data_IF_448974252095
#
_entry.id   IF_448974252095
#
_cell.length_a   1.000
_cell.length_b   1.000
_cell.length_c   1.000
_cell.angle_alpha   90.00
_cell.angle_beta   90.00
_cell.angle_gamma   90.00
#
_symmetry.space_group_name_H-M   'P 1'
#
loop_
_entity.id
_entity.type
_entity.pdbx_description
1 polymer ?
#
# COMPACT_ATOMS: atom_id res chain seq x y z
N UNK A 1 -11.29 36.00 39.38
CA UNK A 1 -10.54 35.15 39.17
C UNK A 1 -10.70 34.43 37.96
N UNK A 2 -9.80 34.51 37.22
CA UNK A 2 -9.05 33.28 36.35
C UNK A 2 -8.75 31.66 36.87
N UNK A 3 -9.36 30.53 37.00
CA UNK A 3 -8.78 29.66 37.16
C UNK A 3 -8.18 29.33 35.55
N UNK A 4 -6.85 29.03 35.25
CA UNK A 4 -6.37 28.54 34.76
C UNK A 4 -6.68 27.29 33.85
N UNK A 5 -6.40 26.81 32.45
CA UNK A 5 -6.52 25.92 31.43
C UNK A 5 -5.12 25.36 31.70
N UNK A 6 -5.10 24.73 32.23
CA UNK A 6 -3.30 24.01 32.13
C UNK A 6 -3.68 23.23 30.34
N UNK A 7 -3.06 23.75 29.67
CA UNK A 7 -3.24 23.10 28.35
C UNK A 7 -1.61 22.32 28.41
N UNK A 8 -1.85 20.97 28.24
CA UNK A 8 -1.16 19.74 28.08
C UNK A 8 -0.89 20.04 26.64
N UNK A 9 0.54 20.36 26.63
CA UNK A 9 0.74 20.71 24.84
C UNK A 9 0.57 19.01 24.12
N UNK A 10 0.05 19.23 23.09
CA UNK A 10 -0.32 18.43 21.66
C UNK A 10 1.31 18.12 21.56
N UNK A 11 1.72 17.15 21.70
CA UNK A 11 2.98 16.86 20.60
C UNK A 11 2.73 16.90 19.21
N UNK A 12 2.93 17.33 19.05
CA UNK A 12 3.26 17.95 17.37
C UNK A 12 4.03 16.59 16.65
N UNK A 13 2.39 15.65 16.42
CA UNK A 13 3.01 14.71 15.47
C UNK A 13 3.44 15.58 14.03
N UNK A 14 5.00 15.25 13.77
CA UNK A 14 5.49 16.21 12.12
C UNK A 14 4.40 15.13 11.53
N UNK A 15 3.32 15.83 10.94
CA UNK A 15 3.06 15.25 8.88
C UNK A 15 3.70 14.67 8.06
N UNK A 16 3.70 13.54 8.15
CA UNK A 16 4.34 13.05 7.38
C UNK A 16 4.33 13.17 5.82
N UNK A 17 5.87 13.66 5.48
CA UNK A 17 5.78 14.79 4.12
C UNK A 17 5.34 13.62 3.18
N UNK A 18 4.74 14.38 2.30
CA UNK A 18 4.48 13.68 0.75
C UNK A 18 5.95 13.49 0.23
N UNK A 19 6.19 12.67 -0.75
CA UNK A 19 7.81 12.35 -1.24
C UNK A 19 7.09 11.93 -2.37
N UNK A 20 6.17 11.42 -3.01
CA UNK A 20 5.98 11.64 -4.51
C UNK A 20 4.24 10.80 -4.48
N UNK A 21 3.79 10.64 -5.84
CA UNK A 21 2.75 9.77 -6.31
C UNK A 21 3.36 8.69 -7.51
N UNK A 22 2.51 7.79 -7.45
CA UNK A 22 1.96 6.89 -7.92
C UNK A 22 0.72 6.13 -8.85
N UNK A 23 1.05 5.78 -9.97
CA UNK A 23 0.01 5.43 -11.17
C UNK A 23 0.29 3.99 -11.85
N UNK A 24 -0.22 2.96 -11.80
CA UNK A 24 -0.09 1.86 -12.16
C UNK A 24 -0.92 1.34 -12.59
N UNK A 25 -0.95 0.14 -13.66
CA UNK A 25 -2.04 -0.36 -14.61
C UNK A 25 -2.08 -2.15 -13.42
N UNK A 26 -2.75 -2.80 -13.96
CA UNK A 26 -2.72 -4.41 -13.48
C UNK A 26 -2.22 -5.18 -14.60
N UNK A 27 -1.26 -6.19 -14.67
CA UNK A 27 -0.39 -6.87 -15.75
C UNK A 27 -1.35 -8.44 -15.65
N UNK A 28 -1.60 -8.81 -14.23
CA UNK A 28 -1.90 -10.33 -14.10
C UNK A 28 -2.45 -10.70 -12.51
N UNK A 29 -2.72 -11.56 -12.29
CA UNK A 29 -3.28 -12.04 -11.07
C UNK A 29 -3.04 -13.66 -10.88
N UNK A 30 -1.74 -13.96 -10.26
CA UNK A 30 -2.27 -14.99 -9.41
C UNK A 30 -3.00 -15.29 -8.46
N UNK A 31 -3.73 -16.59 -8.04
CA UNK A 31 -4.18 -17.12 -6.90
C UNK A 31 -3.55 -18.54 -6.31
N UNK A 32 -3.08 -18.72 -5.11
CA UNK A 32 -2.51 -19.81 -3.93
C UNK A 32 -3.07 -19.92 -2.75
N UNK A 33 -3.52 -21.40 -3.00
CA UNK A 33 -4.13 -22.09 -2.01
C UNK A 33 -2.74 -22.81 -0.70
N UNK A 34 -2.64 -22.43 0.26
CA UNK A 34 -1.78 -23.43 1.51
C UNK A 34 -2.76 -24.55 1.88
N UNK A 35 -1.73 -25.39 2.99
CA UNK A 35 -2.53 -26.26 3.42
C UNK A 35 -3.40 -26.52 3.60
N UNK A 36 -4.09 -25.47 4.15
CA UNK A 36 -5.44 -24.84 5.25
C UNK A 36 -6.31 -24.50 4.50
N UNK A 37 -6.14 -24.51 3.52
CA UNK A 37 -7.14 -23.83 2.01
C UNK A 37 -7.59 -22.54 2.41
N UNK A 38 -6.31 -21.46 2.60
CA UNK A 38 -6.45 -20.33 2.86
C UNK A 38 -6.19 -19.58 1.62
N UNK A 39 -6.67 -18.82 0.82
CA UNK A 39 -6.15 -18.06 -0.37
C UNK A 39 -5.60 -16.73 -0.43
N UNK A 40 -4.27 -16.83 -0.98
CA UNK A 40 -3.90 -15.75 -1.38
C UNK A 40 -3.67 -15.08 -2.72
N UNK A 41 -3.94 -14.15 -2.90
CA UNK A 41 -4.12 -13.24 -4.17
C UNK A 41 -2.97 -12.49 -4.61
N UNK A 42 -2.35 -12.95 -5.45
CA UNK A 42 -1.05 -11.93 -5.67
C UNK A 42 -1.60 -11.25 -7.43
N UNK A 43 -1.69 -9.58 -7.14
CA UNK A 43 -2.01 -8.56 -8.01
C UNK A 43 -0.61 -8.28 -8.35
N UNK A 44 -0.56 -8.30 -9.59
CA UNK A 44 0.74 -7.72 -10.62
C UNK A 44 0.38 -6.68 -11.24
N UNK A 45 1.20 -5.34 -11.02
CA UNK A 45 0.97 -3.92 -11.71
C UNK A 45 2.28 -3.63 -11.98
N UNK A 46 2.29 -3.01 -13.29
CA UNK A 46 3.02 -1.76 -13.40
C UNK A 46 3.01 -0.29 -13.97
N UNK A 47 3.50 0.64 -13.93
CA UNK A 47 3.52 1.94 -14.36
C UNK A 47 4.44 2.86 -13.57
N UNK A 48 4.17 4.22 -13.21
CA UNK A 48 5.50 4.84 -12.88
C UNK A 48 5.16 5.35 -11.81
N UNK A 49 6.18 5.95 -10.72
CA UNK A 49 5.81 6.32 -9.44
C UNK A 49 6.97 7.69 -9.64
N UNK A 50 6.46 8.87 -8.55
CA UNK A 50 7.82 9.51 -8.39
C UNK A 50 8.98 9.32 -7.53
N UNK A 51 9.70 9.19 -8.30
CA UNK A 51 11.39 9.07 -7.30
C UNK A 51 11.91 8.14 -7.60
N UNK A 52 10.88 7.13 -8.44
CA UNK A 52 11.23 5.78 -8.37
C UNK A 52 11.26 5.34 -10.08
N UNK A 53 10.94 5.70 -10.84
CA UNK A 53 10.94 5.79 -12.22
C UNK A 53 9.46 4.75 -12.42
N UNK A 54 10.35 3.54 -13.32
CA UNK A 54 8.99 2.82 -14.08
C UNK A 54 9.30 1.62 -12.67
N UNK A 55 8.03 1.42 -11.89
CA UNK A 55 8.03 0.34 -11.41
C UNK A 55 6.92 -0.98 -11.54
N UNK A 56 7.43 -2.17 -11.19
CA UNK A 56 6.57 -3.49 -10.71
C UNK A 56 6.85 -3.95 -9.50
N UNK A 57 5.10 -3.88 -9.76
CA UNK A 57 4.58 -4.32 -7.84
C UNK A 57 3.68 -5.79 -7.58
N UNK A 58 4.18 -6.23 -6.87
CA UNK A 58 3.20 -7.58 -6.34
C UNK A 58 2.40 -7.18 -5.33
N UNK A 59 1.30 -7.46 -5.19
CA UNK A 59 0.49 -6.76 -3.97
C UNK A 59 -0.43 -8.11 -4.42
N UNK A 60 -0.13 -8.89 -2.69
CA UNK A 60 -0.53 -10.12 -2.10
C UNK A 60 -1.56 -9.52 -1.05
N UNK A 61 -2.90 -9.78 -1.28
CA UNK A 61 -3.92 -10.26 -0.33
C UNK A 61 -4.18 -11.49 0.27
N UNK A 62 -4.71 -11.38 1.56
CA UNK A 62 -4.20 -12.22 2.57
C UNK A 62 -3.28 -12.77 3.04
N UNK A 63 -3.40 -14.06 3.98
CA UNK A 63 -4.23 -14.83 3.45
C UNK A 63 -5.29 -15.14 3.92
N UNK A 64 -6.45 -15.80 3.40
CA UNK A 64 -8.15 -15.84 4.06
C UNK A 64 -8.84 -17.05 3.27
N UNK A 65 -9.51 -17.59 4.33
CA UNK A 65 -10.18 -18.51 4.03
C UNK A 65 -11.25 -18.68 2.89
N UNK A 66 -11.33 -19.76 1.51
CA UNK A 66 -11.68 -19.37 0.58
C UNK A 66 -13.42 -19.05 0.87
N UNK A 67 -13.98 -19.83 2.18
CA UNK A 67 -15.33 -19.10 2.37
C UNK A 67 -15.83 -17.87 3.36
N UNK A 68 -14.88 -16.91 3.16
CA UNK A 68 -14.74 -15.98 3.55
C UNK A 68 -14.25 -14.54 2.52
N UNK A 69 -13.72 -15.30 1.78
CA UNK A 69 -13.53 -14.18 0.16
C UNK A 69 -14.94 -14.16 -0.64
N UNK A 70 -15.67 -13.40 0.60
CA UNK A 70 -16.95 -12.84 -0.58
C UNK A 70 -17.42 -11.25 -0.02
N UNK A 71 -18.58 -10.96 -0.39
CA UNK A 71 -18.89 -9.63 -0.44
C UNK A 71 -19.07 -9.10 0.86
N UNK A 72 -19.20 -10.05 1.83
CA UNK A 72 -19.02 -9.27 3.90
C UNK A 72 -16.98 -8.99 4.16
N UNK A 73 -16.40 -9.31 3.54
CA UNK A 73 -15.10 -8.94 3.87
C UNK A 73 -14.79 -7.84 3.50
N UNK A 74 -14.56 -7.39 4.94
CA UNK A 74 -14.47 -5.54 4.69
C UNK A 74 -12.86 -4.95 4.58
N UNK A 75 -12.11 -6.31 4.73
CA UNK A 75 -10.43 -5.72 4.60
C UNK A 75 -9.53 -6.94 4.90
N UNK A 76 -8.28 -6.28 4.52
CA UNK A 76 -7.38 -7.67 5.85
C UNK A 76 -6.01 -7.16 5.37
N UNK A 77 -5.12 -8.30 6.02
CA UNK A 77 -3.53 -8.00 5.58
C UNK A 77 -3.28 -7.93 3.96
N UNK A 78 -2.05 -6.85 3.85
CA UNK A 78 -1.42 -7.22 2.59
C UNK A 78 -0.01 -6.68 2.62
N UNK A 79 1.11 -7.66 1.48
CA UNK A 79 1.88 -7.61 1.59
C UNK A 79 2.07 -6.77 0.35
N UNK A 80 3.27 -6.23 -0.12
CA UNK A 80 4.02 -5.63 -1.28
C UNK A 80 5.25 -6.06 -1.28
N UNK A 81 5.80 -6.14 -2.76
CA UNK A 81 7.16 -6.56 -3.26
C UNK A 81 7.15 -5.73 -4.42
N UNK A 82 8.29 -4.84 -4.65
CA UNK A 82 8.22 -4.33 -6.18
C UNK A 82 9.87 -3.82 -6.26
N UNK A 83 9.97 -3.37 -7.40
CA UNK A 83 11.41 -2.75 -8.00
C UNK A 83 11.06 -1.71 -8.59
N UNK A 84 11.85 -0.92 -8.09
CA UNK A 84 12.01 0.71 -9.14
C UNK A 84 13.19 0.55 -10.03
N UNK A 85 12.57 1.26 -11.51
CA UNK A 85 14.22 1.68 -12.34
C UNK A 85 13.77 3.16 -12.21
N UNK A 86 14.85 3.64 -11.40
CA UNK A 86 15.36 5.14 -11.70
C UNK A 86 15.54 5.46 -12.65
N UNK A 87 14.94 6.74 -13.04
CA UNK A 87 15.42 7.74 -14.63
C UNK A 87 17.46 7.71 -14.10
N UNK A 88 17.98 7.46 -13.75
CA UNK A 88 19.26 7.64 -13.71
C UNK A 88 20.30 6.19 -14.09
N UNK A 89 19.19 5.08 -14.00
CA UNK A 89 19.71 3.66 -14.62
C UNK A 89 19.51 3.14 -13.52
N UNK A 90 19.71 2.95 -11.84
CA UNK A 90 19.95 2.55 -10.88
C UNK A 90 18.84 1.65 -10.53
N UNK A 91 18.41 0.88 -9.84
CA UNK A 91 17.46 0.45 -9.65
C UNK A 91 17.26 0.08 -7.99
N UNK A 92 15.83 0.08 -7.21
CA UNK A 92 15.89 -0.02 -5.72
C UNK A 92 14.78 -1.07 -6.19
N UNK A 93 14.92 -2.30 -4.62
CA UNK A 93 13.58 -3.17 -4.41
C UNK A 93 13.09 -2.51 -2.92
N UNK A 94 11.48 -3.00 -2.96
CA UNK A 94 11.05 -2.64 -1.90
C UNK A 94 10.10 -3.76 -1.64
N UNK A 95 10.33 -3.88 0.26
CA UNK A 95 8.90 -4.85 0.45
C UNK A 95 8.40 -4.19 1.72
N UNK A 96 7.05 -4.23 1.70
CA UNK A 96 6.83 -4.09 3.47
C UNK A 96 5.17 -5.18 3.68
N UNK A 97 4.32 -4.55 4.68
CA UNK A 97 3.40 -4.50 4.52
C UNK A 97 1.91 -3.77 5.14
N UNK A 98 0.90 -4.17 5.18
CA UNK A 98 -0.16 -3.20 5.34
C UNK A 98 -1.47 -4.08 5.85
N UNK A 99 -2.56 -2.86 5.53
CA UNK A 99 -3.58 -3.44 5.40
C UNK A 99 -4.54 -2.80 4.20
N UNK A 100 -5.27 -3.25 3.51
CA UNK A 100 -6.58 -3.08 2.83
C UNK A 100 -7.99 -3.01 3.56
N UNK A 101 -8.82 -2.22 2.67
CA UNK A 101 -10.00 -2.06 3.08
C UNK A 101 -11.22 -1.46 1.81
N UNK A 102 -12.06 -2.06 2.08
CA UNK A 102 -13.26 -1.92 1.00
C UNK A 102 -13.73 -0.30 1.22
N UNK A 103 -14.37 0.34 -0.13
CA UNK A 103 -14.74 1.67 0.21
C UNK A 103 -16.01 1.05 -0.12
N UNK A 104 -17.00 1.78 1.30
CA UNK A 104 -18.28 0.84 1.08
C UNK A 104 -18.76 1.37 0.10
N UNK A 105 -19.77 0.67 -1.07
CA UNK A 105 -20.66 1.06 -1.99
C UNK A 105 -19.57 1.43 -3.26
N UNK A 106 -18.68 1.34 -3.28
CA UNK A 106 -17.54 1.82 -4.15
C UNK A 106 -16.43 0.37 -4.88
N UNK A 107 -16.70 0.50 -6.35
CA UNK A 107 -15.50 -0.69 -6.89
C UNK A 107 -14.30 -0.36 -6.58
N UNK A 108 -14.06 0.14 -5.15
CA UNK A 108 -12.42 0.41 -4.51
C UNK A 108 -11.67 -0.06 -3.39
N UNK A 109 -10.70 -0.71 -3.83
CA UNK A 109 -10.08 -1.17 -2.33
C UNK A 109 -9.01 0.10 -1.59
N UNK A 110 -9.23 0.42 -0.42
CA UNK A 110 -8.03 1.50 0.12
C UNK A 110 -6.58 0.04 0.53
N UNK A 111 -5.93 0.94 0.35
CA UNK A 111 -4.47 0.29 0.94
C UNK A 111 -3.57 1.17 1.82
N UNK A 112 -2.97 0.82 2.77
CA UNK A 112 -2.19 1.57 3.37
C UNK A 112 -1.03 0.64 3.75
N UNK A 113 0.58 0.87 3.54
CA UNK A 113 1.40 -0.16 3.84
C UNK A 113 2.68 0.46 4.03
N UNK A 114 3.45 -0.19 4.94
CA UNK A 114 4.95 0.44 5.23
C UNK A 114 6.01 -0.36 4.67
N UNK A 115 6.74 0.37 3.60
CA UNK A 115 7.35 -0.17 2.96
C UNK A 115 9.39 -0.07 3.16
N UNK A 116 10.16 -0.98 3.35
CA UNK A 116 11.25 -0.98 3.30
C UNK A 116 11.93 -0.72 2.25
N UNK A 117 12.80 -0.10 1.82
CA UNK A 117 13.41 -0.07 0.33
C UNK A 117 14.61 -0.46 0.88
N UNK A 118 15.20 -1.22 -0.27
CA UNK A 118 16.90 -1.64 -0.74
C UNK A 118 18.11 -0.30 -0.26
N UNK A 119 17.91 1.09 -0.28
CA UNK A 119 18.49 2.25 -0.08
C UNK A 119 18.78 1.80 1.07
N UNK A 120 18.49 1.91 2.14
CA UNK A 120 17.55 1.80 4.00
C UNK A 120 16.74 2.55 4.45
N UNK A 121 15.96 3.38 2.93
CA UNK A 121 14.81 4.35 3.22
C UNK A 121 13.45 3.79 3.81
N UNK A 122 12.72 4.60 4.39
CA UNK A 122 11.55 3.89 4.54
C UNK A 122 10.42 4.59 4.03
N UNK A 123 9.50 3.89 3.39
CA UNK A 123 8.33 5.01 3.35
C UNK A 123 6.72 4.45 3.51
N UNK A 124 5.68 5.07 3.68
CA UNK A 124 4.69 5.03 3.90
C UNK A 124 3.75 5.00 2.49
N UNK A 125 3.18 4.19 2.20
CA UNK A 125 2.40 4.10 1.05
C UNK A 125 0.73 3.85 0.76
N UNK A 126 0.13 4.60 0.53
CA UNK A 126 -1.22 5.17 0.86
C UNK A 126 -2.04 5.28 -0.75
N UNK A 127 -2.69 4.15 -1.18
CA UNK A 127 -3.44 4.05 -2.48
C UNK A 127 -4.80 3.39 -2.37
N UNK A 128 -5.61 3.06 -3.87
CA UNK A 128 -6.35 2.85 -4.34
C UNK A 128 -6.29 2.26 -5.21
N UNK A 129 -6.88 0.78 -5.27
CA UNK A 129 -6.96 -0.38 -6.67
C UNK A 129 -8.35 -0.15 -6.39
N UNK A 130 -8.59 0.75 -8.10
CA UNK A 130 -9.77 0.78 -8.49
C UNK A 130 -9.96 -0.94 -9.55
N UNK A 131 -11.08 -1.35 -9.14
CA UNK A 131 -11.28 -2.57 -9.74
C UNK A 131 -12.23 -2.35 -10.73
N UNK A 132 -12.49 -1.61 -11.55
CA UNK A 132 -13.81 -1.40 -12.46
C UNK A 132 -12.59 -0.56 -14.06
N UNK A 133 -11.35 -0.13 -13.74
CA UNK A 133 -10.68 0.55 -14.09
C UNK A 133 -9.01 -0.05 -14.32
N UNK A 134 -9.05 -1.24 -13.22
CA UNK A 134 -7.83 -2.19 -13.21
C UNK A 134 -6.74 -1.38 -13.27
N UNK A 135 -6.92 -0.09 -12.09
CA UNK A 135 -5.74 1.01 -11.67
C UNK A 135 -5.57 0.96 -10.29
N UNK A 136 -4.18 1.06 -10.05
CA UNK A 136 -3.50 1.01 -8.71
C UNK A 136 -2.67 2.72 -8.42
N UNK A 137 -3.26 3.41 -7.79
CA UNK A 137 -2.85 4.67 -7.91
C UNK A 137 -2.60 5.35 -6.44
N UNK A 138 -1.89 5.96 -6.28
CA UNK A 138 -1.28 6.56 -4.51
C UNK A 138 -0.57 7.47 -4.09
N UNK A 139 -0.64 8.06 -3.08
CA UNK A 139 0.59 8.66 -2.52
C UNK A 139 1.33 8.31 -1.93
N UNK A 140 3.03 8.18 -1.95
CA UNK A 140 4.08 7.78 -0.74
C UNK A 140 4.53 8.85 -0.29
N UNK A 141 4.43 8.98 1.63
CA UNK A 141 4.83 9.69 2.45
C UNK A 141 6.15 9.08 3.20
N UNK A 142 7.16 9.84 3.77
CA UNK A 142 7.82 9.78 4.17
C UNK A 142 7.87 8.87 5.84
N UNK A 143 8.68 7.98 6.41
CA UNK A 143 8.00 7.83 7.83
C UNK A 143 8.79 8.17 8.83
N UNK A 144 9.17 9.11 9.67
CA UNK A 144 9.67 9.59 10.30
C UNK A 144 10.41 8.46 11.80
N UNK A 145 11.46 8.52 12.46
CA UNK A 145 12.11 7.42 12.99
C UNK A 145 12.11 7.84 14.40
#
# INVERSE_FOLDING_TARGET
MLLGKTQIPLKEFMMAEEIGKFSLEHVSTTYTEDEDGNISIHTNWCGKAEGYGVVYDTTIFGPTALMELNDDLEGGPIKRIGQGFLEDGTTVAGSGSGQWSKKPGEHIWKTDCVLQISDGTKIRSVGEVHLDTLTFSGTNYSVDE
#
